data_IF_908592313224
#
_entry.id   IF_908592313224
#
_cell.length_a   1.000
_cell.length_b   1.000
_cell.length_c   1.000
_cell.angle_alpha   90.00
_cell.angle_beta   90.00
_cell.angle_gamma   90.00
#
_symmetry.space_group_name_H-M   'P 1'
#
loop_
_entity.id
_entity.type
_entity.pdbx_description
1 polymer ?
#
# COMPACT_ATOMS: atom_id res chain seq x y z
N UNK A 1 9.99 9.90 -0.84
CA UNK A 1 8.94 10.28 -0.49
C UNK A 1 9.09 11.15 1.11
N UNK A 2 9.05 12.25 1.58
CA UNK A 2 9.57 12.75 2.40
C UNK A 2 9.72 12.46 3.96
N UNK A 3 8.60 11.98 3.92
CA UNK A 3 7.95 11.65 5.43
C UNK A 3 8.20 10.26 6.06
N UNK A 4 8.53 9.70 4.96
CA UNK A 4 8.97 8.05 5.16
C UNK A 4 10.80 8.11 5.36
N UNK A 5 11.20 8.67 4.45
CA UNK A 5 12.22 9.09 4.45
C UNK A 5 13.20 9.76 5.25
N UNK A 6 12.33 10.23 6.02
CA UNK A 6 12.81 11.30 7.41
C UNK A 6 12.83 10.69 8.36
N UNK A 7 11.51 9.56 8.37
CA UNK A 7 11.79 8.56 9.68
C UNK A 7 12.45 7.16 9.66
N UNK A 8 12.88 6.53 8.61
CA UNK A 8 14.11 6.07 8.34
C UNK A 8 15.85 6.66 8.85
N UNK A 9 15.80 8.01 7.89
CA UNK A 9 16.96 8.67 8.63
C UNK A 9 17.03 8.53 9.76
N UNK A 10 15.98 8.81 11.29
CA UNK A 10 16.29 9.35 12.22
C UNK A 10 16.27 7.98 13.27
N UNK A 11 15.00 7.13 12.64
CA UNK A 11 14.60 6.04 13.43
C UNK A 11 14.34 4.14 12.84
N UNK A 12 15.05 4.25 11.14
CA UNK A 12 15.47 3.30 10.95
C UNK A 12 15.01 1.54 11.69
N UNK A 13 15.74 1.02 12.66
CA UNK A 13 15.08 0.06 13.64
C UNK A 13 14.02 -0.02 14.43
N UNK A 14 13.65 0.93 14.63
CA UNK A 14 12.19 1.07 15.74
C UNK A 14 11.18 0.61 14.90
N UNK A 15 10.53 0.20 15.22
CA UNK A 15 9.13 -0.62 15.02
C UNK A 15 8.27 0.41 14.49
N UNK A 16 7.75 0.42 13.54
CA UNK A 16 6.54 1.45 13.19
C UNK A 16 4.82 1.01 12.79
N UNK A 17 4.86 -0.49 12.16
CA UNK A 17 3.54 -1.03 12.46
C UNK A 17 4.12 -2.10 12.67
N UNK A 18 2.53 -2.75 13.77
CA UNK A 18 2.81 -4.19 14.01
C UNK A 18 3.21 -4.34 15.50
N UNK A 19 3.38 -5.61 16.07
CA UNK A 19 3.52 -5.21 17.70
C UNK A 19 5.23 -5.11 17.69
N UNK A 20 5.79 -5.00 18.85
CA UNK A 20 7.14 -4.40 19.13
C UNK A 20 8.25 -6.09 19.27
N UNK A 21 7.37 -7.23 18.72
CA UNK A 21 8.95 -8.55 18.79
C UNK A 21 8.46 -9.03 17.32
N UNK A 22 7.06 -8.10 16.77
CA UNK A 22 7.65 -8.96 15.01
C UNK A 22 7.42 -8.01 14.56
N UNK A 23 7.18 -6.84 14.57
CA UNK A 23 6.42 -5.75 13.42
C UNK A 23 7.25 -5.34 12.54
N UNK A 24 7.02 -4.51 11.44
CA UNK A 24 7.93 -3.74 10.42
C UNK A 24 8.59 -2.64 10.96
N UNK A 25 9.77 -2.62 11.02
CA UNK A 25 10.59 -1.27 11.27
C UNK A 25 10.42 -0.91 10.47
N UNK A 26 10.66 0.82 10.12
CA UNK A 26 10.95 2.03 9.25
C UNK A 26 11.49 1.81 7.94
N UNK A 27 12.59 0.91 8.74
CA UNK A 27 13.66 0.40 7.41
C UNK A 27 13.08 -0.76 6.56
N UNK A 28 11.83 -1.83 7.32
CA UNK A 28 11.64 -2.49 6.21
C UNK A 28 10.53 -1.95 5.57
N UNK A 29 9.26 -1.08 6.45
CA UNK A 29 8.53 -0.35 5.26
C UNK A 29 8.95 0.68 4.50
N UNK A 30 10.00 1.25 4.44
CA UNK A 30 10.40 1.76 3.62
C UNK A 30 11.07 0.50 2.30
N UNK A 31 11.41 -0.29 2.89
CA UNK A 31 11.79 -1.18 1.24
C UNK A 31 10.82 -1.84 0.97
N UNK A 32 10.01 -2.07 1.72
CA UNK A 32 8.67 -3.02 0.77
C UNK A 32 8.01 -1.78 -0.07
N UNK A 33 7.72 -0.94 0.62
CA UNK A 33 7.16 0.38 0.00
C UNK A 33 8.52 0.87 -1.44
N UNK A 34 9.21 0.93 -1.55
CA UNK A 34 9.64 0.85 -2.43
C UNK A 34 10.25 0.05 -3.54
N UNK A 35 9.62 -1.33 -3.22
CA UNK A 35 9.91 -2.30 -4.00
C UNK A 35 8.29 -2.19 -4.50
N UNK A 36 7.25 -1.85 -3.75
CA UNK A 36 5.88 -1.83 -4.37
C UNK A 36 5.81 -0.72 -5.17
N UNK A 37 6.66 0.48 -5.06
CA UNK A 37 6.49 1.51 -6.26
C UNK A 37 7.31 0.98 -7.28
N UNK A 38 8.02 0.43 -7.60
CA UNK A 38 8.84 -0.60 -8.71
C UNK A 38 7.96 -1.51 -9.77
N UNK A 39 7.24 -2.19 -8.61
CA UNK A 39 6.59 -2.83 -9.28
C UNK A 39 4.83 -2.43 -9.85
N UNK A 40 4.89 -1.25 -9.15
CA UNK A 40 4.05 -0.54 -9.76
C UNK A 40 3.97 0.49 -11.44
N UNK A 41 5.50 0.87 -11.31
CA UNK A 41 5.56 1.95 -12.57
C UNK A 41 6.14 0.65 -13.49
N UNK A 42 6.32 -0.90 -13.59
CA UNK A 42 6.66 -1.73 -14.56
C UNK A 42 5.51 -2.39 -15.03
N UNK A 43 3.88 -1.89 -14.24
CA UNK A 43 3.02 -2.29 -14.95
C UNK A 43 1.43 -0.89 -15.17
N UNK A 44 1.33 -1.04 -16.18
CA UNK A 44 0.22 0.18 -16.73
C UNK A 44 -1.25 -0.23 -15.85
N UNK A 45 -0.99 0.74 -14.84
CA UNK A 45 -1.79 0.96 -13.38
C UNK A 45 -2.16 2.32 -13.49
N UNK A 46 -2.81 2.92 -13.68
CA UNK A 46 -3.11 4.31 -13.13
C UNK A 46 -3.73 4.52 -11.38
N UNK A 47 -4.15 3.39 -10.85
CA UNK A 47 -4.38 3.45 -9.64
C UNK A 47 -3.84 1.80 -8.48
N UNK A 48 -3.58 2.17 -7.32
CA UNK A 48 -3.62 1.26 -6.53
C UNK A 48 -4.60 0.53 -5.83
N UNK A 49 -5.47 -0.47 -5.63
CA UNK A 49 -6.14 -0.69 -4.96
C UNK A 49 -6.18 -1.92 -3.77
N UNK A 50 -6.51 -1.69 -2.73
CA UNK A 50 -6.95 -2.84 -1.65
C UNK A 50 -7.95 -2.92 -1.30
N UNK A 51 -8.48 -4.57 -1.37
CA UNK A 51 -9.39 -4.46 -0.86
C UNK A 51 -9.59 -5.85 0.12
N UNK A 52 -9.24 -5.63 1.21
CA UNK A 52 -8.37 -6.40 2.60
C UNK A 52 -8.77 -6.11 3.43
N UNK A 53 -9.09 -6.89 4.32
CA UNK A 53 -8.72 -6.41 6.28
C UNK A 53 -7.55 -5.68 6.51
N UNK A 54 -7.54 -4.62 7.10
CA UNK A 54 -6.69 -4.01 7.93
C UNK A 54 -5.61 -4.90 7.82
N UNK A 55 -4.45 -4.82 7.82
CA UNK A 55 -2.94 -5.54 8.07
C UNK A 55 -1.76 -4.30 7.37
N UNK A 56 -0.40 -5.08 8.17
CA UNK A 56 0.76 -4.28 7.62
C UNK A 56 0.91 -3.57 6.07
N UNK A 57 0.05 -4.34 5.18
CA UNK A 57 -0.01 -4.25 3.55
C UNK A 57 -0.04 -2.78 3.33
N UNK A 58 -1.03 -2.33 4.46
CA UNK A 58 -1.93 -1.13 4.10
C UNK A 58 -0.63 0.18 3.76
N UNK A 59 0.02 0.35 5.08
CA UNK A 59 1.01 1.44 4.85
C UNK A 59 1.91 1.30 4.37
N UNK A 60 2.45 -0.19 3.57
CA UNK A 60 2.97 -0.67 2.70
C UNK A 60 2.55 0.13 1.08
N UNK A 61 1.53 -0.15 1.06
CA UNK A 61 0.70 0.03 -0.19
C UNK A 61 0.73 1.15 -0.34
N UNK A 62 0.30 2.19 0.48
CA UNK A 62 0.28 3.41 0.75
C UNK A 62 1.37 3.81 0.24
N UNK A 63 2.45 3.92 1.31
CA UNK A 63 3.54 4.95 0.65
C UNK A 63 4.13 4.41 -0.51
N UNK A 64 3.93 2.85 -1.36
CA UNK A 64 3.93 2.35 -1.98
C UNK A 64 3.56 3.35 -3.20
N UNK A 65 2.63 3.66 -3.47
CA UNK A 65 1.84 4.53 -4.62
C UNK A 65 1.87 6.04 -4.72
N UNK A 66 1.79 6.19 -3.30
CA UNK A 66 2.29 7.53 -3.26
C UNK A 66 3.86 7.97 -4.01
N UNK A 67 4.95 6.78 -3.96
CA UNK A 67 6.29 6.94 -4.26
C UNK A 67 6.32 6.55 -5.72
N UNK A 68 5.43 5.85 -5.98
CA UNK A 68 5.12 5.63 -7.61
C UNK A 68 4.31 7.01 -8.25
N UNK A 69 3.92 7.90 -7.73
CA UNK A 69 2.84 8.68 -8.31
C UNK A 69 1.44 8.37 -8.63
N UNK A 70 0.62 7.28 -8.16
CA UNK A 70 -0.38 6.67 -8.31
C UNK A 70 -1.27 6.99 -7.35
N UNK A 71 -2.38 7.55 -7.35
CA UNK A 71 -3.71 7.77 -6.53
C UNK A 71 -3.71 5.87 -5.60
N UNK A 72 -3.78 5.87 -4.37
CA UNK A 72 -4.27 4.76 -3.39
C UNK A 72 -5.27 4.94 -2.70
N UNK A 73 -6.57 3.38 -2.94
CA UNK A 73 -7.32 3.43 -2.86
C UNK A 73 -8.17 2.22 -2.32
N UNK A 74 -8.26 2.25 -1.37
CA UNK A 74 -8.61 1.65 -0.16
C UNK A 74 -10.71 1.08 -0.66
N UNK A 75 -10.81 0.04 -0.66
CA UNK A 75 -12.31 -0.56 -0.68
C UNK A 75 -12.96 -1.25 0.01
N UNK A 76 -13.98 -0.96 0.68
CA UNK A 76 -14.47 -1.50 1.83
C UNK A 76 -14.64 -3.28 1.01
N UNK A 77 -13.96 -4.07 1.50
CA UNK A 77 -13.86 -5.86 0.99
C UNK A 77 -15.39 -6.08 1.73
N UNK A 78 -16.24 -5.68 2.66
CA UNK A 78 -17.61 -6.25 2.68
C UNK A 78 -18.78 -6.10 1.77
N UNK A 79 -18.06 -5.27 0.60
CA UNK A 79 -19.82 -4.84 0.26
C UNK A 79 -19.76 -6.13 -1.18
N UNK A 80 -21.14 -6.29 -1.32
CA UNK A 80 -21.56 -7.06 -2.46
C UNK A 80 -21.01 -6.72 -3.52
N UNK A 81 -20.54 -8.12 -4.07
CA UNK A 81 -19.85 -8.10 -5.32
C UNK A 81 -20.22 -7.24 -6.15
N UNK A 82 -21.54 -7.10 -6.69
CA UNK A 82 -21.88 -5.92 -7.83
C UNK A 82 -21.30 -4.46 -7.45
N UNK A 83 -21.89 -4.01 -6.22
CA UNK A 83 -21.29 -2.76 -5.73
C UNK A 83 -19.49 -2.55 -5.54
N UNK A 84 -18.87 -3.47 -5.49
CA UNK A 84 -17.14 -3.63 -5.54
C UNK A 84 -16.62 -3.07 -6.74
N UNK A 85 -17.58 -4.31 -7.52
CA UNK A 85 -17.07 -4.29 -9.35
C UNK A 85 -17.75 -2.88 -9.45
N UNK A 86 -18.45 -2.12 -9.02
CA UNK A 86 -19.12 -0.74 -9.59
C UNK A 86 -17.86 0.16 -9.02
N UNK A 87 -17.49 0.01 -7.86
CA UNK A 87 -16.64 0.95 -7.49
C UNK A 87 -14.76 0.44 -7.68
N UNK A 88 -14.75 -0.82 -7.91
CA UNK A 88 -13.33 -1.08 -8.82
C UNK A 88 -13.33 -0.30 -10.10
N UNK A 89 -14.57 -0.24 -11.04
CA UNK A 89 -14.35 -0.09 -12.32
C UNK A 89 -14.61 1.50 -12.62
N UNK A 90 -14.98 1.88 -11.48
CA UNK A 90 -14.20 3.98 -11.17
C UNK A 90 -13.20 4.10 -11.53
N UNK A 91 -11.95 3.36 -10.75
CA UNK A 91 -10.59 3.48 -10.94
C UNK A 91 -9.75 2.59 -11.79
N UNK A 92 -10.13 1.99 -12.81
CA UNK A 92 -9.98 1.42 -13.54
C UNK A 92 -9.08 2.48 -14.19
N UNK A 93 -7.82 2.02 -15.55
CA UNK A 93 -6.90 0.54 -14.83
C UNK A 93 -6.14 0.79 -13.39
N UNK A 94 -6.05 -0.18 -12.67
CA UNK A 94 -5.65 -0.47 -11.64
C UNK A 94 -5.53 -1.85 -10.99
N UNK A 95 -4.36 -1.64 -10.45
CA UNK A 95 -3.66 -2.68 -9.64
C UNK A 95 -4.15 -3.40 -8.32
N UNK A 96 -5.46 -4.14 -8.31
CA UNK A 96 -5.78 -4.55 -7.06
C UNK A 96 -4.93 -5.59 -6.47
N UNK A 97 -5.05 -5.32 -4.77
CA UNK A 97 -4.59 -6.23 -3.56
C UNK A 97 -5.38 -6.95 -3.09
N UNK A 98 -5.68 -8.20 -2.54
CA UNK A 98 -7.29 -8.36 -1.85
C UNK A 98 -6.35 -9.86 -1.61
N UNK A 99 -6.77 -10.69 -0.44
CA UNK A 99 -7.27 -11.54 0.58
C UNK A 99 -7.36 -12.66 -0.96
N UNK A 100 -6.44 -14.01 -0.92
CA UNK A 100 -6.92 -15.08 -1.67
C UNK A 100 -8.59 -15.63 -1.53
#
# INVERSE_FOLDING_TARGET
>A
MMLLEMAVGGFADRVAVGSRDDGLTFADLFGRAAATAERLRSVDAGHLVLADVSSEALPVLLFGASWAGIPFVPLNYRLPDGELRTLAGRVSPALAVAQP
#
